data_IF_985609244568
#
_entry.id   IF_985609244568
#
_cell.length_a   1.000
_cell.length_b   1.000
_cell.length_c   1.000
_cell.angle_alpha   90.00
_cell.angle_beta   90.00
_cell.angle_gamma   90.00
#
_symmetry.space_group_name_H-M   'P 1'
#
loop_
_entity.id
_entity.type
_entity.pdbx_description
1 polymer ?
#
# COMPACT_ATOMS: atom_id res chain seq x y z
N UNK A 1 28.93 -8.64 3.90
CA UNK A 1 28.05 -7.88 2.93
C UNK A 1 26.75 -8.68 3.16
N UNK A 2 25.41 -8.16 3.20
CA UNK A 2 24.28 -8.34 3.97
C UNK A 2 23.77 -9.14 2.44
N UNK A 3 23.37 -10.24 3.01
CA UNK A 3 22.65 -11.03 1.60
C UNK A 3 21.86 -10.44 0.88
N UNK A 4 21.85 -11.04 -0.52
CA UNK A 4 20.67 -10.44 -1.23
C UNK A 4 18.94 -10.51 -0.78
N UNK A 5 18.55 -9.36 -0.94
CA UNK A 5 16.76 -9.78 -0.32
C UNK A 5 16.08 -10.67 -0.58
N UNK A 6 15.97 -11.66 0.19
CA UNK A 6 14.82 -12.65 -0.03
C UNK A 6 13.75 -11.83 -1.33
N UNK A 7 13.13 -12.82 -1.91
CA UNK A 7 11.75 -12.52 -2.77
C UNK A 7 10.61 -12.76 -1.80
N UNK A 8 10.61 -12.06 -0.69
CA UNK A 8 9.69 -12.23 -0.09
C UNK A 8 8.15 -11.56 -0.50
N UNK A 9 7.12 -12.19 -0.38
CA UNK A 9 5.68 -12.19 -0.39
C UNK A 9 5.59 -11.88 -2.22
N UNK A 10 5.07 -13.27 -2.58
CA UNK A 10 3.92 -13.16 -3.79
C UNK A 10 2.79 -13.62 -3.37
N UNK A 11 1.46 -12.33 -4.26
CA UNK A 11 0.59 -13.08 -3.15
C UNK A 11 -0.13 -13.32 -5.20
N UNK A 12 -0.77 -14.06 -5.10
CA UNK A 12 -1.71 -14.36 -6.18
C UNK A 12 -3.21 -14.25 -5.72
N UNK A 13 -4.13 -13.23 -6.45
CA UNK A 13 -5.25 -13.31 -6.51
C UNK A 13 -6.32 -14.62 -7.06
N UNK A 14 -7.12 -15.23 -6.09
CA UNK A 14 -7.55 -16.50 -6.66
C UNK A 14 -9.28 -15.91 -7.64
N UNK A 15 -9.23 -14.71 -8.03
CA UNK A 15 -9.24 -14.50 -8.96
C UNK A 15 -9.57 -15.12 -10.53
N UNK A 16 -10.72 -15.48 -11.32
CA UNK A 16 -10.07 -16.53 -12.64
C UNK A 16 -9.39 -15.13 -13.94
N UNK A 17 -8.48 -13.92 -13.19
CA UNK A 17 -8.07 -12.81 -14.16
C UNK A 17 -6.90 -13.56 -13.49
N UNK A 18 -5.25 -13.69 -14.32
CA UNK A 18 -4.64 -14.21 -13.73
C UNK A 18 -3.25 -13.28 -13.58
N UNK A 19 -3.66 -12.05 -12.29
CA UNK A 19 -2.88 -11.58 -11.93
C UNK A 19 -2.16 -11.58 -10.59
N UNK A 20 -0.57 -11.25 -10.48
CA UNK A 20 -0.07 -11.83 -9.62
C UNK A 20 0.62 -10.36 -8.88
N UNK A 21 1.14 -10.18 -8.09
CA UNK A 21 1.78 -8.61 -7.29
C UNK A 21 3.03 -9.68 -6.67
N UNK A 22 4.18 -9.70 -7.13
CA UNK A 22 5.59 -9.70 -5.77
C UNK A 22 6.45 -7.94 -5.53
N UNK A 23 7.03 -8.20 -4.50
CA UNK A 23 7.38 -6.99 -4.13
C UNK A 23 8.84 -7.41 -2.73
N UNK A 24 9.89 -7.01 -3.85
CA UNK A 24 11.19 -6.69 -2.72
C UNK A 24 11.12 -5.69 -1.92
N UNK A 25 11.07 -5.89 -0.28
CA UNK A 25 10.58 -5.18 0.77
C UNK A 25 12.04 -4.31 1.27
N UNK A 26 12.22 -3.39 0.87
CA UNK A 26 13.29 -2.36 2.03
C UNK A 26 12.53 -1.70 2.90
N UNK A 27 12.76 -2.24 4.54
CA UNK A 27 11.66 -1.94 5.16
C UNK A 27 12.72 -0.87 5.78
N UNK A 28 11.72 0.51 5.70
CA UNK A 28 11.96 1.88 6.23
C UNK A 28 10.87 2.83 7.01
N UNK A 29 9.76 2.70 6.78
CA UNK A 29 8.76 3.02 7.80
C UNK A 29 7.59 1.98 7.59
N UNK A 30 7.45 1.97 9.32
CA UNK A 30 6.53 1.03 10.13
C UNK A 30 7.60 -0.81 9.79
N UNK A 31 8.30 -1.13 10.53
CA UNK A 31 9.46 -1.78 10.28
C UNK A 31 8.62 -3.52 10.47
N UNK A 32 6.97 -3.62 10.91
CA UNK A 32 6.44 -4.36 11.45
C UNK A 32 6.01 -5.51 9.79
N UNK A 33 5.42 -7.05 10.21
CA UNK A 33 4.91 -7.17 9.12
C UNK A 33 3.59 -6.24 8.86
N UNK A 34 2.69 -5.76 10.03
CA UNK A 34 1.63 -4.98 9.58
C UNK A 34 1.70 -4.54 8.15
N UNK A 35 2.90 -4.25 7.90
CA UNK A 35 3.38 -2.83 6.56
C UNK A 35 3.81 -3.93 5.47
N UNK A 36 3.78 -5.15 5.21
CA UNK A 36 3.53 -6.13 4.39
C UNK A 36 3.00 -6.45 3.12
N UNK A 37 3.44 -6.13 2.30
CA UNK A 37 3.02 -6.27 0.78
C UNK A 37 3.36 -7.60 -0.23
N UNK A 38 2.37 -7.93 -1.33
CA UNK A 38 0.91 -6.87 -1.26
C UNK A 38 -0.01 -6.55 -0.19
N UNK A 39 -0.26 -5.54 0.04
CA UNK A 39 -1.08 -5.15 0.84
C UNK A 39 -2.62 -4.85 0.64
N UNK A 40 -3.23 -5.55 0.84
CA UNK A 40 -5.09 -6.08 0.83
C UNK A 40 -6.14 -5.78 1.49
N UNK A 41 -6.62 -5.05 0.86
CA UNK A 41 -8.11 -4.99 1.41
C UNK A 41 -9.16 -5.91 1.27
N UNK A 42 -9.35 -6.90 1.47
CA UNK A 42 -9.94 -8.11 1.37
C UNK A 42 -11.98 -8.06 0.64
N UNK A 43 -11.85 -8.37 -0.73
CA UNK A 43 -13.11 -8.30 -1.49
C UNK A 43 -12.73 -6.90 -2.13
N UNK A 44 -11.93 -5.66 -2.15
CA UNK A 44 -11.94 -4.62 -2.47
C UNK A 44 -11.06 -4.44 -3.25
N UNK A 45 -9.70 -4.17 -2.83
CA UNK A 45 -8.55 -3.81 -3.66
C UNK A 45 -6.77 -4.61 -2.96
N UNK A 46 -6.14 -4.42 -3.54
CA UNK A 46 -4.59 -4.54 -3.46
C UNK A 46 -3.80 -4.07 -4.47
N UNK A 47 -2.60 -3.64 -3.42
CA UNK A 47 -1.63 -2.79 -3.73
C UNK A 47 -0.29 -3.03 -3.55
N UNK A 48 0.66 -3.11 -4.58
CA UNK A 48 2.30 -2.72 -4.30
C UNK A 48 2.70 -1.12 -4.41
N UNK A 49 3.53 -0.84 -3.66
CA UNK A 49 4.12 0.70 -3.44
C UNK A 49 5.60 0.73 -3.42
N UNK A 50 6.28 1.12 -3.92
CA UNK A 50 7.21 1.65 -4.37
C UNK A 50 7.55 3.33 -3.93
N UNK A 51 8.21 3.76 -2.94
CA UNK A 51 8.48 5.26 -2.71
C UNK A 51 8.05 5.86 -1.44
N UNK A 52 7.91 6.74 -1.32
CA UNK A 52 7.76 7.64 -0.17
C UNK A 52 6.24 8.80 -0.35
N UNK A 53 5.25 8.25 0.68
CA UNK A 53 4.20 9.80 0.49
C UNK A 53 4.85 10.60 1.47
N UNK A 54 5.09 11.61 1.47
CA UNK A 54 5.76 12.53 2.85
C UNK A 54 4.45 12.99 3.41
N UNK A 55 3.30 13.26 2.79
CA UNK A 55 2.57 14.21 3.76
C UNK A 55 1.38 13.02 4.49
N UNK A 56 1.69 11.86 4.65
CA UNK A 56 0.91 10.72 4.84
C UNK A 56 0.51 10.49 6.23
N UNK A 57 1.01 11.25 7.57
CA UNK A 57 0.65 11.54 8.77
C UNK A 57 -0.63 12.46 8.32
N UNK A 58 -1.04 13.56 7.88
CA UNK A 58 -2.28 14.43 7.11
C UNK A 58 -3.40 14.12 6.74
N UNK A 59 -2.95 13.42 5.67
CA UNK A 59 -3.61 12.08 4.40
C UNK A 59 -4.61 11.33 5.56
N UNK A 60 -3.50 10.75 6.48
CA UNK A 60 -4.16 9.73 7.65
C UNK A 60 -5.41 9.98 8.44
N UNK A 61 -5.03 11.03 9.16
CA UNK A 61 -5.73 11.85 9.90
C UNK A 61 -7.29 12.42 9.14
N UNK A 62 -7.15 12.79 7.66
CA UNK A 62 -8.06 13.17 6.99
C UNK A 62 -8.86 11.59 6.68
N UNK A 63 -8.21 10.82 6.97
CA UNK A 63 -9.10 9.04 6.24
C UNK A 63 -9.97 8.80 7.93
N UNK A 64 -8.90 8.86 8.89
CA UNK A 64 -9.69 8.55 10.17
C UNK A 64 -10.48 9.49 10.83
N UNK A 65 -10.79 10.25 10.26
CA UNK A 65 -11.75 11.26 10.48
C UNK A 65 -13.40 11.35 9.58
N UNK A 66 -12.84 10.32 8.63
CA UNK A 66 -13.54 9.90 7.59
C UNK A 66 -14.34 8.45 7.85
N UNK A 67 -13.84 7.89 9.22
CA UNK A 67 -13.92 6.63 9.61
C UNK A 67 -13.12 5.59 9.77
N UNK A 68 -11.88 5.79 8.56
CA UNK A 68 -11.17 4.55 8.29
C UNK A 68 -10.16 4.29 9.72
N UNK A 69 -9.48 2.71 9.50
CA UNK A 69 -9.32 2.42 11.01
C UNK A 69 -8.06 2.50 10.41
N UNK A 70 -6.56 2.36 10.36
CA UNK A 70 -5.54 1.52 10.22
C UNK A 70 -5.08 0.79 11.38
N UNK A 71 -4.16 -0.74 10.24
CA UNK A 71 -3.66 -1.39 11.02
C UNK A 71 -1.87 -1.45 11.16
N UNK A 72 -1.26 -0.56 9.92
CA UNK A 72 -0.11 -0.83 9.77
C UNK A 72 0.14 1.06 10.63
N UNK A 73 1.45 1.47 10.16
CA UNK A 73 1.94 2.81 10.85
C UNK A 73 2.59 3.52 9.27
N UNK A 74 2.69 2.49 8.34
CA UNK A 74 3.55 2.81 6.96
C UNK A 74 2.33 3.64 6.13
N UNK A 75 2.95 4.26 5.16
CA UNK A 75 2.46 4.77 4.04
C UNK A 75 1.51 4.32 2.69
N UNK A 76 2.02 3.13 2.79
CA UNK A 76 0.93 1.91 1.85
C UNK A 76 0.15 2.14 2.31
N UNK A 77 -0.59 1.82 3.16
CA UNK A 77 -2.26 1.96 3.62
C UNK A 77 -2.73 3.17 3.61
N UNK A 78 -2.18 4.26 3.39
CA UNK A 78 -2.43 5.31 3.43
C UNK A 78 -2.79 5.87 1.76
N UNK A 79 -2.00 5.25 0.87
CA UNK A 79 -2.25 5.05 -0.61
C UNK A 79 -3.20 4.13 -0.95
N UNK A 80 -3.71 2.99 -0.09
CA UNK A 80 -4.85 1.92 -0.59
C UNK A 80 -6.08 2.75 0.06
N UNK A 81 -6.28 2.87 1.42
CA UNK A 81 -7.51 3.57 2.11
C UNK A 81 -7.92 5.03 1.28
N UNK A 82 -6.96 5.92 0.78
CA UNK A 82 -7.16 6.75 -0.19
C UNK A 82 -7.77 6.70 -1.28
N UNK A 83 -7.30 5.46 -2.36
CA UNK A 83 -7.65 4.97 -3.20
C UNK A 83 -9.21 4.79 -3.20
N UNK A 84 -9.77 3.94 -1.60
CA UNK A 84 -10.99 3.34 -1.80
C UNK A 84 -11.67 4.78 -1.20
N UNK A 85 -11.73 5.40 -0.77
CA UNK A 85 -12.08 6.81 -0.28
C UNK A 85 -12.57 8.09 -1.24
N UNK A 86 -11.40 8.22 -2.36
CA UNK A 86 -11.03 9.66 -3.17
C UNK A 86 -11.29 8.54 -4.57
N UNK A 87 -11.11 6.97 -5.27
CA UNK A 87 -10.54 6.69 -6.15
C UNK A 87 -9.30 7.51 -6.58
N UNK A 88 -8.88 7.57 -7.62
CA UNK A 88 -7.43 8.00 -8.80
C UNK A 88 -7.03 9.43 -8.26
N UNK A 89 -8.42 10.08 -7.46
CA UNK A 89 -7.98 11.85 -7.20
C UNK A 89 -7.42 11.81 -5.71
N UNK A 90 -7.06 10.71 -5.00
CA UNK A 90 -6.14 10.80 -3.69
C UNK A 90 -4.67 10.69 -4.77
N UNK A 91 -4.63 11.00 -6.17
CA UNK A 91 -3.27 11.03 -6.63
C UNK A 91 -2.88 12.20 -6.19
N UNK A 92 -3.21 13.44 -6.66
CA UNK A 92 -3.65 15.26 -6.65
C UNK A 92 -3.00 15.13 -4.97
N UNK A 93 -3.18 14.59 -4.37
CA UNK A 93 -3.61 14.84 -2.85
C UNK A 93 -1.71 14.66 -2.07
N UNK A 94 -1.45 13.23 -2.86
CA UNK A 94 -0.32 13.37 -2.20
C UNK A 94 0.89 13.86 -2.53
N UNK A 95 1.84 14.00 -1.63
CA UNK A 95 3.32 14.59 -1.95
C UNK A 95 4.33 13.49 -1.84
N UNK A 96 5.22 13.51 -2.65
CA UNK A 96 6.28 12.78 -2.65
C UNK A 96 6.81 11.14 -4.12
N UNK A 97 8.01 10.62 -3.98
CA UNK A 97 8.51 9.83 -5.13
C UNK A 97 7.41 8.54 -4.59
N UNK A 98 6.82 8.03 -5.83
CA UNK A 98 6.00 7.10 -5.92
C UNK A 98 5.69 6.62 -6.87
N UNK A 99 5.94 5.29 -7.12
CA UNK A 99 5.78 4.26 -8.35
C UNK A 99 4.44 3.00 -7.59
N UNK A 100 3.80 2.63 -8.37
CA UNK A 100 2.58 1.58 -7.59
C UNK A 100 1.68 0.62 -8.38
N UNK A 101 1.17 -0.33 -8.60
CA UNK A 101 0.20 -1.02 -8.98
C UNK A 101 -0.87 -1.55 -8.02
N UNK A 102 -2.01 -1.09 -8.25
CA UNK A 102 -3.28 -1.29 -7.70
C UNK A 102 -4.41 -1.91 -8.74
N UNK A 103 -4.53 -3.32 -8.04
CA UNK A 103 -5.58 -4.28 -8.61
C UNK A 103 -7.32 -3.69 -7.48
N UNK A 104 -8.04 -3.49 -8.58
CA UNK A 104 -9.38 -3.35 -8.15
C UNK A 104 -9.91 -4.34 -8.42
N UNK A 105 -10.92 -4.68 -7.69
CA UNK A 105 -11.53 -6.47 -7.33
C UNK A 105 -13.20 -6.48 -7.83
#
# INVERSE_FOLDING_TARGET
>A
MPAPARLDDRTLFDDPTPVAFGFTRLRILDLTDAAAQPMVVPGQAALIFNGEIYNYIELRRDLEARGWRFTSRGNTEVLLKGYLEWGVDVLPRMNGMRAFALYDL
#
